data_IF_184754791907
#
_entry.id   IF_184754791907
#
_cell.length_a   1.000
_cell.length_b   1.000
_cell.length_c   1.000
_cell.angle_alpha   90.00
_cell.angle_beta   90.00
_cell.angle_gamma   90.00
#
_symmetry.space_group_name_H-M   'P 1'
#
loop_
_entity.id
_entity.type
_entity.pdbx_description
1 polymer ?
#
# COMPACT_ATOMS: atom_id res chain seq x y z
N UNK A 1 -33.83 -22.00 -34.77
CA UNK A 1 -33.38 -21.04 -34.29
C UNK A 1 -32.15 -21.30 -33.91
N UNK A 2 -31.39 -21.52 -34.71
CA UNK A 2 -29.71 -21.53 -34.56
C UNK A 2 -28.58 -20.47 -33.58
N UNK A 3 -29.67 -19.12 -34.15
CA UNK A 3 -29.39 -17.81 -33.43
C UNK A 3 -29.39 -17.60 -31.90
N UNK A 4 -30.63 -17.91 -31.81
CA UNK A 4 -30.85 -17.72 -29.92
C UNK A 4 -30.16 -17.88 -28.93
N UNK A 5 -28.55 -18.18 -29.04
CA UNK A 5 -27.85 -18.69 -27.97
C UNK A 5 -26.34 -17.66 -28.18
N UNK A 6 -26.58 -16.62 -29.42
CA UNK A 6 -25.72 -16.13 -29.67
C UNK A 6 -25.19 -14.92 -28.88
N UNK A 7 -24.32 -14.75 -27.91
CA UNK A 7 -24.49 -13.48 -27.40
C UNK A 7 -23.24 -12.41 -27.93
N UNK A 8 -22.31 -12.86 -28.76
CA UNK A 8 -21.60 -12.11 -29.22
C UNK A 8 -21.63 -12.14 -30.85
N UNK A 9 -20.62 -11.03 -31.15
CA UNK A 9 -20.73 -11.13 -32.98
C UNK A 9 -19.10 -11.73 -32.82
N UNK A 10 -19.20 -12.76 -33.68
CA UNK A 10 -17.55 -13.38 -34.02
C UNK A 10 -17.20 -12.52 -34.68
N UNK A 11 -15.97 -11.94 -34.56
CA UNK A 11 -14.83 -11.36 -35.18
C UNK A 11 -13.29 -12.09 -35.33
N UNK A 12 -13.43 -12.60 -36.73
CA UNK A 12 -11.80 -13.53 -37.19
C UNK A 12 -10.94 -12.93 -37.12
N UNK A 13 -9.63 -13.49 -37.17
CA UNK A 13 -8.72 -12.54 -36.57
C UNK A 13 -8.18 -11.35 -38.27
N UNK A 14 -8.25 -12.26 -39.32
CA UNK A 14 -8.42 -11.30 -40.50
C UNK A 14 -9.45 -9.80 -40.41
N UNK A 15 -10.23 -10.17 -40.27
CA UNK A 15 -11.52 -9.20 -39.86
C UNK A 15 -11.08 -8.16 -38.66
N UNK A 16 -10.44 -8.53 -37.50
CA UNK A 16 -9.80 -7.56 -36.87
C UNK A 16 -8.43 -6.66 -36.95
N UNK A 17 -7.97 -7.30 -38.08
CA UNK A 17 -6.80 -6.73 -39.01
C UNK A 17 -7.09 -5.50 -39.89
N UNK A 18 -8.47 -6.25 -40.93
CA UNK A 18 -8.66 -5.52 -41.61
C UNK A 18 -9.46 -3.92 -41.19
N UNK A 19 -9.60 -3.88 -39.99
CA UNK A 19 -10.37 -2.83 -39.43
C UNK A 19 -10.17 -2.10 -38.55
N UNK A 20 -8.61 -2.47 -38.23
CA UNK A 20 -7.28 -1.88 -37.10
C UNK A 20 -8.07 -1.69 -35.89
N UNK A 21 -8.54 -2.41 -35.37
CA UNK A 21 -9.26 -2.39 -34.49
C UNK A 21 -8.08 -2.41 -33.53
N UNK A 22 -7.41 -3.36 -33.04
CA UNK A 22 -6.10 -2.93 -32.03
C UNK A 22 -4.72 -2.49 -32.46
N UNK A 23 -4.63 -2.71 -33.51
CA UNK A 23 -3.42 -2.60 -34.00
C UNK A 23 -3.85 -2.25 -35.73
N UNK A 24 -3.01 -1.18 -36.30
CA UNK A 24 -2.82 -0.57 -37.29
C UNK A 24 -2.13 -1.37 -38.44
N UNK A 25 -2.04 -1.25 -40.25
CA UNK A 25 -1.38 -2.31 -41.01
C UNK A 25 -0.26 -1.63 -41.36
N UNK A 26 0.13 -0.55 -40.53
CA UNK A 26 1.17 0.16 -41.91
C UNK A 26 2.47 -0.15 -40.64
N UNK A 27 2.66 0.20 -39.69
CA UNK A 27 3.48 -0.56 -38.57
C UNK A 27 3.41 -1.13 -37.28
N UNK A 28 2.19 -1.72 -37.57
CA UNK A 28 1.47 -2.97 -36.02
C UNK A 28 1.40 -2.20 -34.74
N UNK A 29 1.26 -0.90 -34.44
CA UNK A 29 1.55 -0.08 -33.54
C UNK A 29 -0.25 0.14 -33.22
N UNK A 30 -0.41 0.58 -32.19
CA UNK A 30 -1.63 0.87 -31.65
C UNK A 30 -2.10 2.14 -32.12
N UNK A 31 -1.33 2.97 -32.57
CA UNK A 31 -1.93 4.34 -33.19
C UNK A 31 -2.90 3.98 -34.49
N UNK A 32 -3.81 5.25 -34.64
CA UNK A 32 -4.48 5.39 -35.48
C UNK A 32 -5.02 4.20 -35.53
N UNK A 33 -5.80 3.44 -34.30
CA UNK A 33 -6.90 1.93 -34.21
C UNK A 33 -7.89 2.70 -34.00
N UNK A 34 -8.99 1.74 -34.14
CA UNK A 34 -10.45 1.80 -33.49
C UNK A 34 -10.35 2.19 -31.82
N UNK A 35 -9.70 1.36 -31.79
CA UNK A 35 -9.24 1.15 -29.75
C UNK A 35 -8.85 2.28 -29.42
N UNK A 36 -7.80 2.94 -29.91
CA UNK A 36 -7.21 4.18 -29.61
C UNK A 36 -7.74 5.91 -29.63
N UNK A 37 -8.41 5.32 -30.75
CA UNK A 37 -9.61 6.37 -30.66
C UNK A 37 -10.88 6.70 -30.23
N UNK A 38 -11.07 5.73 -29.34
CA UNK A 38 -12.19 5.29 -28.47
C UNK A 38 -12.11 5.09 -27.10
N UNK A 39 -10.75 5.04 -26.55
CA UNK A 39 -9.93 4.49 -25.56
C UNK A 39 -9.81 5.88 -24.51
N UNK A 40 -10.32 6.75 -24.04
CA UNK A 40 -10.51 7.43 -22.90
C UNK A 40 -10.87 7.14 -21.90
N UNK A 41 -10.54 5.42 -21.47
CA UNK A 41 -10.30 5.02 -19.60
C UNK A 41 -9.41 5.74 -19.07
N UNK A 42 -9.77 5.99 -17.55
CA UNK A 42 -8.64 6.39 -17.24
C UNK A 42 -7.88 5.42 -15.68
N UNK A 43 -8.88 4.48 -16.09
CA UNK A 43 -8.64 3.03 -15.03
C UNK A 43 -7.65 2.10 -16.15
N UNK A 44 -6.89 1.22 -15.52
CA UNK A 44 -6.17 0.17 -15.92
C UNK A 44 -6.91 -1.07 -16.70
N UNK A 45 -8.10 -1.34 -16.00
CA UNK A 45 -9.16 -1.95 -15.39
C UNK A 45 -10.49 -1.52 -16.64
N UNK A 46 -10.74 -0.70 -16.97
CA UNK A 46 -11.78 0.16 -17.79
C UNK A 46 -11.14 0.28 -19.19
N UNK A 47 -9.94 -0.06 -19.58
CA UNK A 47 -9.02 0.08 -20.69
C UNK A 47 -8.90 -0.97 -21.02
N UNK A 48 -8.81 -2.42 -20.20
CA UNK A 48 -9.10 -3.64 -20.47
C UNK A 48 -10.46 -4.06 -20.50
N UNK A 49 -11.13 -3.42 -19.86
CA UNK A 49 -11.88 -3.99 -20.37
C UNK A 49 -13.34 -3.48 -21.63
N UNK A 50 -12.89 -2.14 -22.31
CA UNK A 50 -13.47 -1.52 -23.19
C UNK A 50 -12.68 -2.65 -24.81
N UNK A 51 -10.88 -2.82 -23.98
CA UNK A 51 -10.51 -3.84 -25.27
C UNK A 51 -11.11 -4.87 -25.53
N UNK A 52 -11.88 -5.37 -24.30
CA UNK A 52 -12.63 -7.05 -24.52
C UNK A 52 -13.90 -6.62 -25.10
N UNK A 53 -14.35 -5.71 -25.05
CA UNK A 53 -15.77 -5.26 -25.60
C UNK A 53 -15.84 -5.13 -26.79
N UNK A 54 -14.65 -4.72 -27.62
CA UNK A 54 -14.59 -4.03 -28.83
C UNK A 54 -14.07 -5.34 -29.51
N UNK A 55 -13.69 -6.29 -28.67
CA UNK A 55 -13.24 -7.86 -29.54
C UNK A 55 -14.49 -8.62 -29.78
N UNK A 56 -15.23 -8.16 -28.80
CA UNK A 56 -16.31 -9.35 -28.66
C UNK A 56 -17.80 -8.42 -28.60
N UNK A 57 -18.45 -7.85 -29.77
CA UNK A 57 -19.06 -6.56 -29.90
C UNK A 57 -20.23 -7.63 -29.14
N UNK A 58 -21.53 -7.13 -28.84
CA UNK A 58 -22.98 -7.88 -28.20
C UNK A 58 -23.98 -7.91 -29.51
N UNK A 59 -24.42 -8.71 -29.68
CA UNK A 59 -25.56 -8.96 -30.75
C UNK A 59 -26.61 -9.24 -30.49
N UNK A 60 -27.17 -9.66 -29.73
CA UNK A 60 -28.54 -8.69 -28.99
C UNK A 60 -29.10 -7.60 -28.99
N UNK A 61 -29.92 -7.33 -30.07
CA UNK A 61 -30.51 -5.74 -29.91
C UNK A 61 -30.98 -5.08 -28.43
N UNK A 62 -31.29 -6.38 -27.60
CA UNK A 62 -31.92 -5.67 -26.03
C UNK A 62 -30.38 -5.36 -25.45
N UNK A 63 -29.47 -5.93 -25.61
CA UNK A 63 -28.39 -6.33 -24.57
C UNK A 63 -27.18 -4.60 -24.97
N UNK A 64 -27.34 -4.03 -26.34
CA UNK A 64 -27.36 -3.38 -27.40
C UNK A 64 -27.77 -2.02 -26.76
N UNK A 65 -29.25 -1.94 -26.51
CA UNK A 65 -29.67 -0.76 -26.22
C UNK A 65 -30.23 -0.67 -24.96
N UNK A 66 -29.58 -1.38 -24.03
CA UNK A 66 -29.33 -1.63 -22.61
C UNK A 66 -27.83 -0.45 -22.10
N UNK A 67 -27.20 -0.83 -23.20
CA UNK A 67 -25.57 -0.26 -22.76
C UNK A 67 -26.32 0.99 -23.63
N UNK A 68 -27.05 1.65 -24.53
CA UNK A 68 -27.36 2.72 -25.49
C UNK A 68 -27.79 3.56 -24.02
N UNK A 69 -29.21 2.87 -23.11
CA UNK A 69 -29.57 3.64 -22.24
C UNK A 69 -28.64 3.91 -21.07
N UNK A 70 -27.18 3.32 -21.11
CA UNK A 70 -26.52 3.43 -19.78
C UNK A 70 -25.53 4.95 -19.80
N UNK A 71 -25.47 4.98 -21.51
CA UNK A 71 -24.55 6.10 -21.79
C UNK A 71 -25.21 7.23 -21.76
N UNK A 72 -26.65 7.30 -22.58
CA UNK A 72 -27.70 8.52 -22.87
C UNK A 72 -27.88 8.83 -21.08
N UNK A 73 -27.97 7.60 -20.29
CA UNK A 73 -28.17 8.12 -18.83
C UNK A 73 -26.73 9.17 -18.66
N UNK A 74 -25.85 8.40 -18.26
CA UNK A 74 -24.63 8.83 -17.60
C UNK A 74 -24.13 10.22 -18.45
N UNK A 75 -24.67 10.67 -20.21
CA UNK A 75 -24.40 12.34 -20.68
C UNK A 75 -25.35 12.91 -20.08
N UNK A 76 -26.81 12.45 -19.18
CA UNK A 76 -27.62 13.64 -18.28
C UNK A 76 -26.87 13.43 -16.86
N UNK A 77 -26.35 12.80 -16.50
CA UNK A 77 -25.57 12.65 -15.22
C UNK A 77 -24.63 13.55 -15.03
N UNK A 78 -23.73 13.49 -16.06
CA UNK A 78 -22.46 14.12 -16.25
C UNK A 78 -22.59 15.61 -16.70
N UNK A 79 -23.66 16.19 -17.11
CA UNK A 79 -23.83 16.95 -18.14
C UNK A 79 -22.83 18.45 -17.50
N UNK A 80 -22.90 18.64 -16.21
CA UNK A 80 -21.68 19.38 -15.73
C UNK A 80 -20.51 19.48 -16.13
N UNK A 81 -19.48 20.04 -16.98
CA UNK A 81 -17.79 20.04 -16.98
C UNK A 81 -17.39 19.60 -15.48
N UNK A 82 -17.78 20.77 -14.80
CA UNK A 82 -16.84 20.63 -13.16
C UNK A 82 -17.19 18.75 -12.93
N UNK A 83 -18.08 18.69 -12.80
CA UNK A 83 -18.40 17.37 -11.69
C UNK A 83 -17.86 15.96 -12.72
N UNK A 84 -17.88 16.01 -14.34
CA UNK A 84 -17.46 14.88 -15.03
C UNK A 84 -15.94 15.03 -14.52
N UNK A 85 -15.05 16.14 -14.46
CA UNK A 85 -13.74 16.27 -14.10
C UNK A 85 -13.38 15.48 -13.00
N UNK A 86 -14.51 16.37 -11.96
CA UNK A 86 -13.98 15.24 -10.52
C UNK A 86 -13.85 13.97 -10.28
N UNK A 87 -15.63 13.82 -10.85
CA UNK A 87 -15.50 11.91 -10.59
C UNK A 87 -14.00 10.95 -11.95
N UNK A 88 -13.88 12.16 -13.05
CA UNK A 88 -12.60 11.24 -13.82
C UNK A 88 -11.09 11.19 -12.80
N UNK A 89 -11.13 12.69 -12.24
CA UNK A 89 -9.94 12.42 -11.06
C UNK A 89 -10.29 11.42 -10.25
N UNK A 90 -11.30 11.40 -9.55
CA UNK A 90 -11.52 10.00 -8.44
C UNK A 90 -11.17 8.81 -9.33
N UNK A 91 -11.77 8.37 -10.73
CA UNK A 91 -11.30 7.56 -10.88
C UNK A 91 -9.98 7.12 -11.32
N UNK A 92 -9.42 8.07 -11.68
CA UNK A 92 -7.47 7.82 -12.54
C UNK A 92 -7.04 7.68 -10.30
N UNK A 93 -7.46 8.00 -9.40
CA UNK A 93 -6.45 7.61 -8.17
C UNK A 93 -7.16 6.02 -7.82
N UNK A 94 -8.72 5.38 -8.40
CA UNK A 94 -8.26 4.72 -7.92
C UNK A 94 -7.23 3.14 -8.05
N UNK A 95 -6.65 3.64 -9.18
CA UNK A 95 -5.20 2.53 -9.34
C UNK A 95 -5.82 1.13 -10.20
N UNK A 96 -4.90 0.11 -10.45
CA UNK A 96 -4.91 -1.18 -11.03
C UNK A 96 -5.24 -1.93 -9.76
N UNK A 97 -6.32 -1.91 -9.41
CA UNK A 97 -6.95 -2.92 -8.20
C UNK A 97 -7.03 -4.17 -8.31
N UNK A 98 -7.41 -4.23 -9.69
CA UNK A 98 -7.44 -5.82 -10.29
C UNK A 98 -6.57 -6.51 -10.49
N UNK A 99 -5.78 -6.04 -10.86
CA UNK A 99 -4.09 -6.85 -10.69
C UNK A 99 -3.73 -6.88 -9.36
N UNK A 100 -3.53 -5.77 -8.83
CA UNK A 100 -3.20 -5.62 -7.05
C UNK A 100 -3.67 -6.55 -6.78
N UNK A 101 -4.71 -6.96 -6.16
CA UNK A 101 -5.68 -8.01 -5.52
C UNK A 101 -5.28 -9.63 -6.00
N UNK A 102 -4.87 -9.75 -7.35
CA UNK A 102 -4.36 -10.84 -8.20
C UNK A 102 -3.02 -10.99 -6.97
N UNK A 103 -1.87 -10.18 -7.26
CA UNK A 103 -1.00 -10.31 -6.74
C UNK A 103 -0.70 -10.33 -5.01
N UNK A 104 -1.88 -9.39 -4.45
CA UNK A 104 -1.86 -9.95 -2.78
C UNK A 104 -2.69 -11.25 -2.47
N UNK A 105 -3.34 -12.25 -3.07
CA UNK A 105 -3.84 -13.58 -2.79
C UNK A 105 -2.94 -14.24 -3.55
N UNK A 106 -1.83 -14.05 -4.49
CA UNK A 106 -0.95 -15.26 -4.92
C UNK A 106 0.07 -14.57 -3.34
N UNK A 107 0.69 -13.49 -3.24
CA UNK A 107 1.05 -13.65 -1.99
C UNK A 107 1.05 -13.81 -0.70
N UNK A 108 -0.40 -14.40 -0.59
CA UNK A 108 -1.13 -14.98 0.65
C UNK A 108 -1.16 -16.46 0.20
N UNK A 109 -1.17 -16.81 -0.85
CA UNK A 109 -1.03 -18.47 -1.19
C UNK A 109 0.29 -18.76 -1.35
N UNK A 110 1.17 -18.00 -1.11
CA UNK A 110 2.68 -18.28 -1.10
C UNK A 110 3.23 -19.34 -0.02
N UNK A 111 3.52 -20.59 0.18
CA UNK A 111 4.36 -21.24 0.79
C UNK A 111 5.98 -21.10 1.15
N UNK A 112 6.38 -20.74 1.97
CA UNK A 112 7.48 -19.50 2.50
C UNK A 112 8.99 -21.13 2.87
N UNK A 113 9.30 -21.47 1.41
CA UNK A 113 10.76 -21.64 1.77
C UNK A 113 11.54 -21.13 1.27
N UNK A 114 11.38 -20.04 1.22
CA UNK A 114 12.86 -18.98 0.76
C UNK A 114 12.46 -17.82 1.54
N UNK A 115 13.60 -17.25 2.36
CA UNK A 115 13.99 -16.36 3.02
C UNK A 115 13.82 -15.05 2.01
N UNK A 116 13.03 -14.26 2.04
CA UNK A 116 12.36 -13.38 1.12
C UNK A 116 13.58 -12.10 1.38
N UNK A 117 14.46 -11.28 0.51
CA UNK A 117 14.82 -10.15 1.03
C UNK A 117 14.20 -9.37 1.60
N UNK A 118 14.48 -8.13 2.63
CA UNK A 118 14.13 -6.88 2.91
C UNK A 118 12.93 -6.24 1.97
N UNK A 119 14.05 -5.83 0.98
CA UNK A 119 12.91 -5.25 -0.44
C UNK A 119 12.12 -5.79 -1.55
N UNK A 120 11.93 -6.81 -1.41
CA UNK A 120 10.98 -7.86 -1.65
C UNK A 120 9.54 -7.93 -0.87
N UNK A 121 9.03 -8.07 0.60
CA UNK A 121 8.28 -7.79 1.45
C UNK A 121 8.20 -6.46 1.48
N UNK A 122 9.33 -5.66 1.23
CA UNK A 122 8.50 -3.72 1.51
C UNK A 122 7.70 -3.70 0.64
N UNK A 123 8.25 -4.03 -0.59
CA UNK A 123 7.29 -3.97 -1.89
C UNK A 123 6.31 -4.46 -1.75
N UNK A 124 5.78 -6.16 -1.53
CA UNK A 124 4.12 -6.07 -1.53
C UNK A 124 3.59 -5.49 0.02
N UNK A 125 4.37 -5.23 0.79
CA UNK A 125 3.59 -4.04 1.55
C UNK A 125 2.72 -3.66 1.03
N UNK A 126 3.97 -2.32 -0.08
CA UNK A 126 3.39 -1.27 -0.54
C UNK A 126 2.45 -1.23 -1.16
N UNK A 127 2.74 -2.96 -2.68
CA UNK A 127 1.35 -3.02 -3.21
C UNK A 127 -0.03 -3.38 -2.55
N UNK A 128 0.15 -4.13 -1.19
CA UNK A 128 -1.07 -4.42 -0.56
C UNK A 128 -1.64 -2.86 -0.24
N UNK A 129 -1.02 -2.17 0.82
CA UNK A 129 -1.50 -0.34 0.79
C UNK A 129 -2.07 -0.09 -0.17
N UNK A 130 -1.69 0.27 -1.40
CA UNK A 130 -2.42 0.57 -2.60
C UNK A 130 -3.43 0.05 -3.19
N UNK A 131 -3.88 -1.39 -3.16
CA UNK A 131 -4.51 -2.05 -3.50
C UNK A 131 -6.04 -1.56 -2.02
N UNK A 132 -5.70 -1.39 -0.48
CA UNK A 132 -6.72 -1.16 -0.01
C UNK A 132 -7.03 0.38 0.15
N UNK A 133 -6.27 1.02 -0.47
CA UNK A 133 -6.67 2.13 -0.54
C UNK A 133 -7.61 2.66 -2.08
N UNK A 134 -6.98 2.06 -3.08
CA UNK A 134 -7.73 1.99 -4.25
C UNK A 134 -9.61 0.99 -3.79
N UNK A 135 -9.49 0.59 -3.31
CA UNK A 135 -10.45 -0.27 -2.72
C UNK A 135 -11.70 0.83 -2.06
N UNK A 136 -10.87 1.64 -1.08
CA UNK A 136 -11.55 2.95 -0.32
C UNK A 136 -12.08 3.86 -1.40
N UNK A 137 -11.33 4.38 -2.74
CA UNK A 137 -11.43 4.71 -3.34
C UNK A 137 -12.35 4.37 -4.04
N UNK A 138 -12.65 2.79 -4.20
CA UNK A 138 -13.79 2.42 -5.39
C UNK A 138 -15.47 2.29 -4.78
N UNK A 139 -15.25 2.80 -3.15
CA UNK A 139 -16.34 2.72 -2.18
C UNK A 139 -17.02 3.93 -2.52
N UNK A 140 -15.85 5.16 -2.13
CA UNK A 140 -16.21 6.42 -2.19
C UNK A 140 -16.99 6.78 -3.88
N UNK A 141 -15.92 6.40 -4.96
CA UNK A 141 -16.60 6.59 -6.65
C UNK A 141 -18.17 5.91 -6.18
N UNK A 142 -18.25 4.95 -5.64
CA UNK A 142 -19.81 3.78 -5.88
C UNK A 142 -20.73 5.22 -5.13
N UNK A 143 -20.39 5.44 -3.89
CA UNK A 143 -21.47 6.32 -2.93
C UNK A 143 -21.54 7.44 -3.57
N UNK A 144 -20.69 8.04 -4.55
CA UNK A 144 -21.16 9.50 -4.90
C UNK A 144 -21.82 9.02 -6.32
N UNK A 145 -21.70 8.31 -7.15
CA UNK A 145 -22.23 7.85 -8.56
C UNK A 145 -23.77 7.40 -7.79
N UNK A 146 -23.94 6.88 -6.72
CA UNK A 146 -25.35 6.12 -6.42
C UNK A 146 -26.04 7.29 -6.32
N UNK A 147 -25.28 8.92 -5.05
CA UNK A 147 -26.38 9.35 -4.70
C UNK A 147 -26.82 10.62 -5.99
N UNK A 148 -25.69 10.72 -6.51
CA UNK A 148 -26.39 11.62 -8.18
C UNK A 148 -27.54 10.94 -8.88
N UNK A 149 -26.91 9.46 -9.17
CA UNK A 149 -27.85 8.83 -9.76
C UNK A 149 -29.66 8.95 -9.32
N UNK A 150 -29.52 8.63 -7.51
CA UNK A 150 -30.75 8.29 -7.33
C UNK A 150 -31.21 10.20 -7.64
N UNK A 151 -30.70 11.05 -7.95
CA UNK A 151 -31.49 12.59 -8.17
C UNK A 151 -31.75 12.42 -9.38
N UNK A 152 -31.53 11.90 -10.55
CA UNK A 152 -31.62 11.89 -12.06
C UNK A 152 -33.49 12.01 -12.28
N UNK A 153 -34.02 12.73 -11.95
CA UNK A 153 -35.57 12.46 -13.15
C UNK A 153 -35.90 11.80 -13.97
N UNK A 154 -36.65 10.94 -14.67
CA UNK A 154 -36.67 10.40 -15.66
C UNK A 154 -35.80 9.56 -16.31
N UNK A 155 -34.58 9.56 -16.11
CA UNK A 155 -33.64 8.62 -16.62
C UNK A 155 -33.55 7.25 -15.86
N UNK A 156 -33.57 6.54 -17.03
CA UNK A 156 -33.42 4.96 -16.57
C UNK A 156 -32.82 4.26 -17.40
N UNK A 157 -32.05 3.08 -16.16
CA UNK A 157 -30.91 2.53 -16.65
C UNK A 157 -30.84 1.34 -16.02
N UNK A 158 -31.10 -0.10 -17.07
CA UNK A 158 -31.52 -1.08 -15.75
C UNK A 158 -29.50 -1.68 -15.52
N UNK A 159 -28.63 -0.95 -16.60
CA UNK A 159 -27.21 -1.72 -16.23
C UNK A 159 -26.58 -0.63 -15.47
N UNK A 160 -26.67 0.73 -15.09
CA UNK A 160 -27.02 1.56 -13.68
C UNK A 160 -27.23 1.38 -12.70
N UNK A 161 -28.31 1.08 -13.00
CA UNK A 161 -29.57 0.57 -11.73
C UNK A 161 -28.29 -0.97 -11.10
N UNK A 162 -28.34 -1.88 -11.70
CA UNK A 162 -27.50 -3.16 -11.76
C UNK A 162 -26.16 -2.85 -10.79
N UNK A 163 -25.33 -1.70 -11.18
CA UNK A 163 -24.29 -1.63 -10.65
C UNK A 163 -23.86 -0.31 -9.65
N UNK A 164 -24.76 0.35 -9.31
CA UNK A 164 -24.38 1.88 -8.42
C UNK A 164 -25.79 1.60 -7.39
N UNK A 165 -27.24 0.59 -7.74
CA UNK A 165 -27.97 0.54 -6.84
C UNK A 165 -27.70 -0.87 -5.58
N UNK A 166 -27.44 -2.07 -6.21
CA UNK A 166 -26.96 -2.97 -6.34
C UNK A 166 -27.67 -3.55 -4.64
N UNK A 167 -26.88 -4.48 -4.87
CA UNK A 167 -26.70 -4.94 -3.03
C UNK A 167 -26.05 -4.00 -2.01
N UNK A 168 -27.31 -3.00 -1.50
CA UNK A 168 -26.36 -2.38 -0.45
C UNK A 168 -25.46 -2.81 0.55
N UNK A 169 -26.28 -3.92 0.75
CA UNK A 169 -25.75 -5.00 2.12
C UNK A 169 -24.10 -5.08 1.56
N UNK A 170 -23.47 -5.44 0.70
CA UNK A 170 -22.80 -5.65 0.04
C UNK A 170 -21.73 -4.68 0.13
N UNK A 171 -22.09 -3.14 -0.04
CA UNK A 171 -21.17 -1.80 -0.24
C UNK A 171 -20.87 -1.62 1.67
N UNK A 172 -22.00 -1.84 2.76
CA UNK A 172 -21.43 -1.36 3.99
C UNK A 172 -20.82 -2.81 4.75
N UNK A 173 -20.91 -3.57 4.23
CA UNK A 173 -20.10 -5.11 4.61
C UNK A 173 -18.34 -4.75 4.26
N UNK A 174 -18.76 -4.57 3.12
CA UNK A 174 -16.97 -3.97 2.39
C UNK A 174 -16.05 -2.95 3.33
N UNK A 175 -17.39 -2.01 3.64
CA UNK A 175 -17.37 -0.49 4.05
C UNK A 175 -16.14 -0.54 5.51
N UNK A 176 -17.39 -1.74 6.33
CA UNK A 176 -16.55 -1.62 7.83
C UNK A 176 -15.45 -2.99 7.70
N UNK A 177 -15.30 -3.88 7.22
CA UNK A 177 -14.61 -4.76 6.79
C UNK A 177 -13.32 -4.22 6.35
N UNK A 178 -13.31 -2.61 5.31
CA UNK A 178 -12.24 -2.03 5.13
C UNK A 178 -11.48 -1.55 6.06
N UNK A 179 -12.15 -0.65 6.72
CA UNK A 179 -12.14 0.35 7.77
C UNK A 179 -11.08 -0.57 9.05
N UNK A 180 -11.34 -1.76 8.95
CA UNK A 180 -10.24 -2.30 10.27
C UNK A 180 -8.79 -2.65 9.55
N UNK A 181 -8.64 -2.47 8.52
CA UNK A 181 -7.52 -2.39 7.50
C UNK A 181 -6.81 -1.15 7.84
N UNK A 182 -7.68 0.32 7.78
CA UNK A 182 -7.18 1.68 8.36
C UNK A 182 -7.05 1.89 9.67
N UNK A 183 -7.71 0.99 10.78
CA UNK A 183 -7.76 1.64 12.09
C UNK A 183 -6.75 0.36 12.83
N UNK A 184 -6.90 -0.67 12.71
CA UNK A 184 -7.00 -1.58 13.82
C UNK A 184 -5.85 -3.01 13.60
N UNK A 185 -5.51 -2.75 11.64
CA UNK A 185 -4.94 -4.07 11.49
C UNK A 185 -3.72 -3.81 11.73
N UNK A 186 -3.25 -2.93 11.57
CA UNK A 186 -1.47 -2.92 11.55
C UNK A 186 -1.74 -0.87 11.84
N UNK A 187 -0.06 -0.80 12.17
CA UNK A 187 0.40 0.90 11.31
C UNK A 187 0.04 1.23 9.78
N UNK A 188 -1.01 1.72 9.60
CA UNK A 188 -0.91 2.23 8.28
C UNK A 188 -0.13 3.24 7.87
N UNK A 189 0.71 3.95 8.26
CA UNK A 189 1.57 4.85 7.88
C UNK A 189 3.13 4.34 7.88
N UNK A 190 3.05 3.72 8.71
CA UNK A 190 4.50 2.84 8.36
C UNK A 190 4.24 1.58 7.41
N UNK A 191 2.78 1.24 7.05
CA UNK A 191 2.91 0.31 5.73
C UNK A 191 3.08 1.25 4.41
N UNK A 192 3.05 2.48 4.47
CA UNK A 192 3.34 3.02 3.45
C UNK A 192 4.66 2.90 3.36
N UNK A 193 5.69 2.89 3.85
CA UNK A 193 7.07 2.95 3.87
C UNK A 193 7.32 1.31 3.67
N UNK A 194 6.23 0.33 3.62
CA UNK A 194 6.61 -1.29 3.76
C UNK A 194 6.91 -1.98 4.73
N UNK A 195 6.65 -1.37 5.98
CA UNK A 195 7.37 -2.07 7.15
C UNK A 195 5.55 -2.01 7.87
N UNK A 196 5.52 -3.64 8.31
CA UNK A 196 3.86 -3.77 8.97
C UNK A 196 4.36 -4.28 10.48
N UNK A 197 4.05 -3.15 11.43
CA UNK A 197 3.95 -3.42 12.78
C UNK A 197 2.48 -3.65 13.23
N UNK A 198 2.78 -5.07 14.32
CA UNK A 198 1.67 -5.14 14.31
C UNK A 198 0.84 -3.68 15.54
N UNK A 199 -0.47 -3.77 15.46
CA UNK A 199 -1.52 -2.11 16.19
C UNK A 199 -0.33 -2.43 17.47
N UNK A 200 -0.95 -1.19 18.00
CA UNK A 200 -0.26 -0.90 19.85
C UNK A 200 -1.26 -0.74 20.02
N UNK A 201 -1.93 -0.54 21.36
CA UNK A 201 -3.06 -0.90 22.18
C UNK A 201 -3.87 -2.11 22.37
N UNK A 202 -5.05 -2.05 23.40
CA UNK A 202 -5.99 -3.30 23.24
C UNK A 202 -6.21 -4.79 22.03
N UNK A 203 -5.80 -4.21 20.82
CA UNK A 203 -6.15 -4.80 20.12
C UNK A 203 -4.76 -5.48 19.48
N UNK A 204 -3.26 -5.24 19.76
CA UNK A 204 -1.98 -5.59 19.76
C UNK A 204 -2.13 -7.01 20.20
N UNK A 205 -1.31 -7.92 19.50
CA UNK A 205 -0.63 -8.99 20.19
C UNK A 205 0.51 -8.52 21.39
N UNK A 206 -0.17 -9.51 21.95
CA UNK A 206 0.62 -9.35 23.64
C UNK A 206 1.57 -10.14 23.55
N UNK A 207 2.38 -10.61 22.74
CA UNK A 207 3.80 -11.19 22.49
C UNK A 207 4.39 -10.35 21.88
N UNK A 208 4.22 -9.91 21.07
CA UNK A 208 4.62 -8.09 20.27
C UNK A 208 4.91 -6.94 21.78
N UNK A 209 3.74 -6.55 22.42
CA UNK A 209 3.79 -5.72 23.03
C UNK A 209 4.28 -5.67 24.29
N UNK A 210 4.72 -7.51 25.03
CA UNK A 210 5.87 -7.31 25.79
C UNK A 210 7.35 -7.14 24.91
N UNK A 211 7.32 -7.76 23.96
CA UNK A 211 8.79 -7.42 23.32
C UNK A 211 9.02 -6.18 22.79
N UNK A 212 8.35 -5.44 22.63
CA UNK A 212 8.28 -3.76 22.25
C UNK A 212 8.71 -3.38 23.82
N UNK A 213 8.16 -3.32 24.72
CA UNK A 213 8.15 -2.88 26.08
C UNK A 213 9.84 -2.86 26.39
N UNK A 214 10.00 -4.51 26.44
CA UNK A 214 11.47 -4.94 26.60
C UNK A 214 13.11 -3.86 26.04
N UNK A 215 12.64 -3.52 24.77
CA UNK A 215 13.40 -2.51 23.60
C UNK A 215 13.31 -1.15 24.05
N UNK A 216 11.94 -0.48 24.73
CA UNK A 216 11.72 0.78 25.63
C UNK A 216 12.70 0.94 26.42
N UNK A 217 12.61 -0.45 27.35
CA UNK A 217 13.03 -0.08 28.60
C UNK A 217 14.70 -0.08 28.51
N UNK A 218 15.36 -0.50 27.62
CA UNK A 218 16.49 -0.97 27.67
C UNK A 218 16.98 0.58 26.47
N UNK A 219 15.80 1.27 25.93
CA UNK A 219 16.36 2.69 25.22
C UNK A 219 16.37 3.45 26.20
N UNK A 220 15.12 3.68 27.34
CA UNK A 220 15.26 4.38 28.75
C UNK A 220 16.66 4.12 29.51
N UNK A 221 17.05 3.02 29.47
CA UNK A 221 18.02 2.81 29.94
C UNK A 221 19.37 3.56 29.90
N UNK A 222 19.43 3.07 28.07
CA UNK A 222 20.80 4.05 27.72
C UNK A 222 20.89 5.27 27.60
N UNK A 223 19.52 5.96 27.43
CA UNK A 223 19.44 7.48 27.65
C UNK A 223 19.61 8.20 28.98
N UNK A 224 19.49 7.30 29.61
CA UNK A 224 19.85 7.01 31.86
C UNK A 224 21.13 7.22 31.77
N UNK A 225 22.15 6.30 31.23
CA UNK A 225 23.37 6.04 31.46
C UNK A 225 24.06 7.35 30.51
N UNK A 226 23.79 7.77 29.51
CA UNK A 226 23.82 8.69 28.69
C UNK A 226 24.12 10.61 29.94
N UNK A 227 23.12 10.62 30.18
CA UNK A 227 22.38 11.19 31.09
C UNK A 227 23.55 11.65 32.78
N UNK A 228 23.43 10.19 32.89
CA UNK A 228 24.52 10.37 34.04
C UNK A 228 25.95 10.64 33.42
N UNK A 229 25.97 10.31 32.20
CA UNK A 229 27.80 10.58 31.88
C UNK A 229 27.98 12.10 31.31
N UNK A 230 26.93 12.92 30.89
CA UNK A 230 26.82 14.20 30.58
C UNK A 230 27.40 14.88 32.33
N UNK A 231 26.61 14.28 33.00
CA UNK A 231 26.87 14.96 34.68
C UNK A 231 28.80 14.63 35.20
N UNK A 232 28.59 13.23 34.57
CA UNK A 232 29.88 13.13 35.03
C UNK A 232 30.67 14.01 34.17
N UNK A 233 31.02 13.61 33.28
CA UNK A 233 31.98 14.36 32.50
C UNK A 233 32.00 16.13 32.34
N UNK A 234 30.75 16.54 33.12
CA UNK A 234 30.19 17.98 32.93
C UNK A 234 30.31 18.41 31.77
N UNK A 235 29.99 17.79 30.85
CA UNK A 235 29.27 17.84 29.23
C UNK A 235 28.34 17.50 28.52
N UNK A 236 27.30 18.14 28.15
CA UNK A 236 26.09 18.05 27.49
C UNK A 236 25.85 17.42 26.30
N UNK A 237 27.17 17.96 25.55
CA UNK A 237 26.92 18.26 24.12
C UNK A 237 27.60 16.29 23.98
N UNK A 238 27.43 14.96 24.68
CA UNK A 238 27.68 14.18 24.73
C UNK A 238 26.18 13.44 23.65
N UNK A 239 27.17 12.36 23.18
CA UNK A 239 26.06 11.78 22.01
C UNK A 239 26.24 10.23 21.94
N UNK A 240 25.63 9.35 21.29
CA UNK A 240 25.38 8.56 20.74
C UNK A 240 26.40 8.34 19.26
N UNK A 241 26.90 7.63 19.24
CA UNK A 241 27.34 7.32 17.38
C UNK A 241 27.14 5.91 17.15
N UNK A 242 26.55 5.27 16.38
CA UNK A 242 26.01 4.50 15.25
C UNK A 242 27.17 3.96 14.75
N UNK A 243 27.42 2.98 14.22
CA UNK A 243 27.71 2.47 12.85
C UNK A 243 28.74 0.84 12.69
N UNK A 244 27.86 0.36 11.82
CA UNK A 244 27.39 -0.87 11.33
C UNK A 244 27.37 -2.01 12.49
N UNK A 245 27.75 -2.84 12.61
CA UNK A 245 27.34 -3.86 13.97
C UNK A 245 28.34 -3.20 15.57
N UNK A 246 28.62 -2.07 15.88
CA UNK A 246 29.60 -1.82 16.84
C UNK A 246 28.42 -0.14 17.22
N UNK A 247 27.38 -0.43 17.04
CA UNK A 247 26.71 0.57 17.79
C UNK A 247 26.52 1.75 19.09
N UNK A 248 25.85 2.76 19.09
CA UNK A 248 26.05 3.38 20.78
C UNK A 248 26.80 3.58 21.51
N UNK A 249 28.29 3.66 20.49
CA UNK A 249 29.71 4.30 21.34
C UNK A 249 29.00 5.84 22.05
N UNK A 250 29.75 5.96 23.07
CA UNK A 250 29.70 7.62 23.71
C UNK A 250 30.69 8.12 22.76
N UNK A 251 30.63 9.46 22.18
CA UNK A 251 31.08 9.90 21.21
C UNK A 251 31.51 11.34 22.61
N UNK A 252 33.02 11.33 22.83
CA UNK A 252 33.46 12.67 24.13
C UNK A 252 33.82 13.36 22.45
N UNK A 253 33.89 14.86 22.82
CA UNK A 253 33.99 15.88 21.89
C UNK A 253 35.12 15.65 22.04
N UNK A 254 36.43 16.79 20.88
CA UNK A 254 37.38 16.36 21.11
C UNK A 254 38.25 18.10 22.21
N UNK A 255 37.31 19.00 21.94
CA UNK A 255 36.73 20.23 22.84
C UNK A 255 36.88 19.68 24.02
N UNK A 256 36.68 18.56 24.89
CA UNK A 256 36.55 18.10 26.30
C UNK A 256 37.78 18.13 26.63
N UNK A 257 38.73 17.29 25.59
CA UNK A 257 40.20 16.56 26.31
C UNK A 257 40.89 17.77 26.11
N UNK A 258 40.93 18.93 27.02
CA UNK A 258 41.72 20.15 28.05
C UNK A 258 42.99 19.25 29.00
N UNK A 259 44.20 19.74 28.86
CA UNK A 259 45.49 19.34 30.00
C UNK A 259 44.71 19.51 31.32
N UNK A 260 44.90 18.25 32.22
CA UNK A 260 43.84 18.19 33.61
C UNK A 260 42.89 17.19 33.44
N UNK A 261 42.42 16.98 31.86
CA UNK A 261 40.96 16.31 32.49
C UNK A 261 41.26 14.46 32.37
N UNK A 262 40.94 13.93 32.70
CA UNK A 262 41.20 12.18 32.34
C UNK A 262 40.16 11.79 32.04
N UNK A 263 39.93 10.68 30.99
CA UNK A 263 39.43 9.55 31.02
C UNK A 263 38.53 8.45 32.06
N UNK A 264 37.57 8.12 32.72
CA UNK A 264 37.65 7.49 33.51
C UNK A 264 38.09 6.07 33.05
N UNK A 265 38.10 5.21 34.03
CA UNK A 265 39.06 3.65 34.09
C UNK A 265 38.27 3.10 32.92
N UNK A 266 37.02 3.34 33.19
CA UNK A 266 35.75 2.19 32.97
C UNK A 266 35.89 2.48 31.48
N UNK A 267 36.21 3.37 30.25
CA UNK A 267 36.30 3.79 29.17
C UNK A 267 36.92 3.09 28.20
N UNK A 268 36.92 1.89 27.78
CA UNK A 268 37.70 0.74 26.37
C UNK A 268 37.55 2.07 25.17
N UNK A 269 38.55 2.33 24.74
CA UNK A 269 38.61 3.41 23.02
C UNK A 269 38.19 2.46 22.24
N UNK A 270 37.03 3.00 21.66
CA UNK A 270 36.51 2.17 20.09
C UNK A 270 37.29 2.80 18.60
N UNK A 271 37.10 3.86 18.57
CA UNK A 271 37.34 5.03 17.41
C UNK A 271 37.67 6.55 17.86
N UNK A 272 38.59 7.00 16.54
CA UNK A 272 38.20 8.32 16.95
C UNK A 272 37.69 9.18 15.72
N UNK A 273 36.93 9.93 15.68
CA UNK A 273 36.65 10.63 14.51
C UNK A 273 36.87 11.87 14.09
N UNK A 274 36.42 12.96 12.96
CA UNK A 274 36.59 13.85 13.51
C UNK A 274 36.21 15.50 14.46
N UNK A 275 35.01 15.01 14.95
CA UNK A 275 33.95 15.29 15.93
C UNK A 275 34.35 15.34 17.44
N UNK A 276 35.16 13.57 17.81
CA UNK A 276 35.09 13.01 19.00
C UNK A 276 35.90 12.07 18.81
N UNK A 277 36.46 11.51 20.12
CA UNK A 277 36.94 9.92 20.41
C UNK A 277 35.70 8.90 21.12
N UNK A 278 35.73 8.11 20.52
CA UNK A 278 34.22 7.02 21.11
C UNK A 278 35.01 6.09 21.78
N UNK A 279 34.17 5.89 23.26
CA UNK A 279 34.21 4.78 24.10
C UNK A 279 33.38 3.79 23.99
N UNK A 280 33.41 2.60 24.71
CA UNK A 280 32.32 1.49 25.60
C UNK A 280 32.65 1.54 26.95
N UNK A 281 31.80 1.81 27.79
CA UNK A 281 31.94 1.67 28.91
C UNK A 281 31.38 -0.27 29.29
N UNK A 282 31.82 -1.02 30.27
CA UNK A 282 31.14 -2.27 30.52
C UNK A 282 29.58 -2.45 30.27
N UNK A 283 29.15 -1.26 30.71
CA UNK A 283 27.69 -0.75 31.15
C UNK A 283 27.02 -1.07 29.96
N UNK A 284 28.24 0.05 28.73
CA UNK A 284 26.82 0.44 27.04
C UNK A 284 27.07 -0.74 26.61
N UNK A 285 28.07 -1.79 26.76
CA UNK A 285 27.85 -3.07 25.91
C UNK A 285 27.20 -4.03 26.74
N UNK A 286 27.09 -3.74 28.35
CA UNK A 286 25.68 -5.09 27.81
C UNK A 286 24.59 -4.50 27.68
N UNK A 287 23.91 -3.04 28.15
CA UNK A 287 22.46 -2.46 27.33
C UNK A 287 22.85 -3.05 25.90
N UNK A 288 23.74 -2.60 25.17
CA UNK A 288 23.71 -2.73 23.57
C UNK A 288 23.58 -3.97 23.57
N UNK A 289 24.13 -5.14 24.19
CA UNK A 289 23.80 -6.70 23.49
C UNK A 289 22.70 -6.70 24.06
N UNK A 290 21.56 -6.16 25.17
CA UNK A 290 20.42 -6.51 25.84
C UNK A 290 19.54 -5.59 24.71
N UNK A 291 20.16 -4.44 24.15
CA UNK A 291 18.74 -4.38 23.02
C UNK A 291 19.08 -4.86 21.48
N UNK A 292 20.28 -5.28 21.36
CA UNK A 292 19.90 -6.10 19.78
C UNK A 292 19.50 -7.69 20.03
N UNK A 293 19.72 -8.27 21.67
CA UNK A 293 18.39 -9.31 21.79
C UNK A 293 16.82 -8.99 21.91
N UNK A 294 16.86 -7.96 22.15
CA UNK A 294 15.09 -7.22 22.11
C UNK A 294 14.79 -6.91 20.92
N UNK A 295 15.79 -6.28 19.78
CA UNK A 295 15.57 -6.64 18.58
C UNK A 295 14.85 -7.47 17.84
N UNK A 296 15.72 -8.61 17.84
CA UNK A 296 15.87 -9.80 17.07
C UNK A 296 14.63 -10.36 17.95
N UNK A 297 14.53 -10.91 19.12
CA UNK A 297 12.89 -10.73 19.60
C UNK A 297 11.89 -9.84 19.17
N UNK A 298 11.92 -8.64 18.72
CA UNK A 298 10.96 -8.17 18.45
C UNK A 298 10.57 -8.25 16.82
N UNK A 299 11.57 -8.35 15.69
CA UNK A 299 11.73 -8.77 14.80
C UNK A 299 10.77 -10.46 14.77
N UNK A 300 11.33 -11.26 15.29
CA UNK A 300 10.43 -12.31 15.54
C UNK A 300 9.50 -12.16 15.37
N UNK A 301 8.56 -11.38 16.65
CA UNK A 301 7.04 -11.06 16.47
C UNK A 301 6.89 -10.23 15.24
N UNK A 302 7.35 -9.85 14.33
CA UNK A 302 6.74 -9.08 13.90
C UNK A 302 6.80 -9.86 11.89
N UNK A 303 7.62 -11.26 12.27
CA UNK A 303 7.71 -12.07 11.45
C UNK A 303 6.50 -13.05 11.33
N UNK A 304 5.49 -13.11 9.61
CA UNK A 304 4.65 -13.42 9.58
C UNK A 304 3.81 -12.83 10.00
N UNK A 305 3.68 -11.57 10.19
CA UNK A 305 2.65 -10.77 10.80
C UNK A 305 1.30 -10.15 9.79
N UNK A 306 2.44 -9.79 8.80
CA UNK A 306 2.07 -9.50 6.89
C UNK A 306 1.34 -10.74 6.15
N UNK A 307 2.08 -12.15 6.43
CA UNK A 307 1.11 -12.83 6.26
C UNK A 307 -0.18 -13.22 6.64
N UNK A 308 -0.28 -13.19 8.25
CA UNK A 308 -1.40 -13.57 8.62
C UNK A 308 -2.64 -12.50 8.07
N UNK A 309 -2.39 -11.29 8.29
CA UNK A 309 -2.45 -9.92 7.59
C UNK A 309 -3.58 -10.27 6.16
N UNK A 310 -2.36 -10.52 5.59
CA UNK A 310 -2.86 -11.43 3.88
C UNK A 310 -3.96 -12.39 3.74
N UNK A 311 -3.97 -13.43 5.01
CA UNK A 311 -4.89 -14.42 4.98
C UNK A 311 -6.09 -14.30 5.54
N UNK A 312 -6.09 -13.14 6.03
CA UNK A 312 -7.51 -12.63 6.71
C UNK A 312 -7.74 -11.75 5.71
N UNK A 313 -7.39 -11.00 4.62
CA UNK A 313 -7.97 -10.55 3.65
C UNK A 313 -8.47 -11.16 2.64
N UNK A 314 -7.77 -12.79 2.34
CA UNK A 314 -8.74 -13.44 1.33
C UNK A 314 -9.31 -14.15 1.59
#
# INVERSE_FOLDING_TARGET
DMDADKKHLVLDACTLTNLEIFANNNDGSERDTLFSFVDHAVTAGGKRLLKNWLAKPLYSAKAINQRLDAVDALGTLLDDAADHLEIRDLFASFGDVERGLARVHSAAAAEETVVMFDDTNKRKVVDFVKVLKGLKTGLEISDRLRHEWQGVPDCTSEVLDSLLIGDESISDDAAEKLDYFFTSAFDFVEAENGEVKPPIGESGDPEYLVALGKLEEVDRELESELDMWRGKLGERSLRWYHRGKEGYQLEVPKKWFKPGRRIPSEFTPMSEGQTGKRFWTPRIQELYRRRVDALEGLSDQESGVFKKILSRFD
#
